data_IF_828631300820
#
_entry.id   IF_828631300820
#
_cell.length_a   1.000
_cell.length_b   1.000
_cell.length_c   1.000
_cell.angle_alpha   90.00
_cell.angle_beta   90.00
_cell.angle_gamma   90.00
#
_symmetry.space_group_name_H-M   'P 1'
#
loop_
_entity.id
_entity.type
_entity.pdbx_description
1 polymer ?
#
# COMPACT_ATOMS: atom_id res chain seq x y z
N UNK A 1 -15.12 6.12 -6.01
CA UNK A 1 -14.18 7.08 -5.98
C UNK A 1 -14.89 8.15 -5.55
N UNK A 2 -15.05 8.53 -3.74
CA UNK A 2 -16.14 9.73 -3.60
C UNK A 2 -15.59 10.82 -4.06
N UNK A 3 -13.85 11.49 -4.06
CA UNK A 3 -12.87 12.75 -5.08
C UNK A 3 -12.91 12.34 -6.21
N UNK A 4 -13.00 10.97 -6.88
CA UNK A 4 -12.42 11.04 -8.36
C UNK A 4 -10.88 11.01 -8.39
N UNK A 5 -10.32 11.21 -7.26
CA UNK A 5 -8.89 11.28 -7.20
C UNK A 5 -8.10 9.55 -7.06
N UNK A 6 -7.38 9.97 -7.76
CA UNK A 6 -6.09 8.60 -7.24
C UNK A 6 -5.69 8.36 -5.74
N UNK A 7 -5.59 7.16 -5.19
CA UNK A 7 -5.30 6.71 -3.90
C UNK A 7 -3.98 7.85 -3.71
N UNK A 8 -3.94 8.41 -2.46
CA UNK A 8 -2.14 9.12 -2.07
C UNK A 8 -1.47 7.65 -1.53
N UNK A 9 0.01 8.16 -2.23
CA UNK A 9 0.83 7.23 -1.59
C UNK A 9 2.22 7.89 -0.97
N UNK A 10 2.76 7.50 -0.68
CA UNK A 10 3.63 7.88 0.47
C UNK A 10 5.26 7.13 0.65
N UNK A 11 6.29 7.14 0.50
CA UNK A 11 7.21 7.22 1.29
C UNK A 11 7.67 7.29 2.06
N UNK A 12 7.45 6.38 3.22
CA UNK A 12 8.05 5.75 4.63
C UNK A 12 9.62 6.04 4.84
N UNK A 13 9.60 5.81 6.11
CA UNK A 13 11.19 5.69 6.77
C UNK A 13 11.37 4.64 6.91
N UNK A 14 10.46 3.42 6.80
CA UNK A 14 10.76 1.96 7.10
C UNK A 14 11.61 1.87 5.90
N UNK A 15 12.74 0.60 6.09
CA UNK A 15 13.50 0.15 4.56
C UNK A 15 13.13 -1.10 4.33
N UNK A 16 13.12 -1.77 3.55
CA UNK A 16 12.69 -2.63 2.89
C UNK A 16 13.86 -3.92 3.42
N UNK A 17 13.28 -5.30 3.16
CA UNK A 17 14.20 -6.31 3.55
C UNK A 17 15.26 -6.24 2.27
N UNK A 18 16.29 -6.20 2.81
CA UNK A 18 17.48 -6.48 1.12
C UNK A 18 17.47 -7.80 0.32
N UNK A 19 17.22 -7.96 -0.35
CA UNK A 19 17.46 -8.85 -1.71
C UNK A 19 18.09 -8.79 -3.01
N UNK A 20 19.48 -9.13 -2.82
CA UNK A 20 20.63 -9.03 -3.56
C UNK A 20 20.61 -7.40 -3.83
N UNK A 21 21.06 -7.20 -5.27
CA UNK A 21 20.73 -5.53 -5.36
C UNK A 21 19.48 -4.66 -5.17
N UNK A 22 18.40 -5.08 -4.80
CA UNK A 22 17.12 -4.81 -4.45
C UNK A 22 16.85 -4.23 -3.16
N UNK A 23 16.39 -3.10 -2.81
CA UNK A 23 16.36 -2.55 -1.32
C UNK A 23 15.37 -1.38 -1.31
N UNK A 24 15.70 -0.62 -1.02
CA UNK A 24 14.61 0.94 -0.87
C UNK A 24 14.03 0.99 0.20
N UNK A 25 12.54 1.82 0.17
CA UNK A 25 11.85 2.05 1.34
C UNK A 25 10.69 1.76 1.01
N UNK A 26 9.39 1.38 1.94
CA UNK A 26 8.19 0.84 1.91
C UNK A 26 7.41 2.09 1.00
N UNK A 27 6.64 1.56 0.32
CA UNK A 27 5.60 3.06 -0.09
C UNK A 27 4.24 2.52 0.55
N UNK A 28 3.98 3.36 1.06
CA UNK A 28 2.42 2.90 1.40
C UNK A 28 0.62 4.09 0.72
N UNK A 29 -0.41 3.35 0.80
CA UNK A 29 -1.01 4.07 0.49
C UNK A 29 -1.69 4.58 1.57
N UNK A 30 -2.95 5.85 1.01
CA UNK A 30 -3.07 6.12 2.69
C UNK A 30 -4.65 6.29 2.06
N UNK A 31 -5.61 6.07 3.17
CA UNK A 31 -7.47 6.12 3.06
C UNK A 31 -7.53 6.80 4.58
N UNK A 32 -8.36 8.10 4.72
CA UNK A 32 -9.25 8.10 6.00
C UNK A 32 -10.28 7.22 6.16
N UNK A 33 -10.66 7.04 7.44
CA UNK A 33 -11.68 6.26 8.13
C UNK A 33 -12.19 6.72 9.21
N UNK A 34 -12.94 6.67 9.85
CA UNK A 34 -14.01 7.36 10.91
C UNK A 34 -13.53 6.38 12.03
N UNK A 35 -13.31 6.35 13.33
CA UNK A 35 -12.67 5.52 14.56
C UNK A 35 -13.73 4.39 14.57
N UNK A 36 -14.61 4.64 14.09
CA UNK A 36 -15.42 3.55 14.66
C UNK A 36 -15.37 2.66 13.39
N UNK A 37 -15.44 3.00 12.37
CA UNK A 37 -14.89 1.69 11.36
C UNK A 37 -13.59 1.22 11.35
N UNK A 38 -12.66 1.54 12.21
CA UNK A 38 -11.04 0.93 12.21
C UNK A 38 -11.10 -1.02 12.48
N UNK A 39 -12.15 -1.06 13.11
CA UNK A 39 -12.09 -2.91 13.65
C UNK A 39 -12.62 -3.49 12.54
N UNK A 40 -13.79 -2.82 11.99
CA UNK A 40 -14.64 -3.40 10.77
C UNK A 40 -13.31 -3.64 9.16
N UNK A 41 -12.75 -2.18 9.40
CA UNK A 41 -11.38 -2.11 8.38
C UNK A 41 -10.45 -3.67 8.66
N UNK A 42 -10.30 -3.06 9.55
CA UNK A 42 -8.69 -4.42 10.14
C UNK A 42 -9.30 -5.71 9.66
N UNK A 43 -10.56 -6.14 10.26
CA UNK A 43 -11.29 -7.34 10.19
C UNK A 43 -11.43 -7.86 8.32
N UNK A 44 -11.83 -6.91 8.06
CA UNK A 44 -12.19 -7.45 6.47
C UNK A 44 -11.07 -7.23 5.81
N UNK A 45 -10.18 -6.59 5.79
CA UNK A 45 -8.50 -6.54 5.14
C UNK A 45 -8.21 -7.37 5.38
N UNK A 46 -7.62 -7.57 6.33
CA UNK A 46 -6.56 -9.00 6.84
C UNK A 46 -6.83 -9.92 6.31
N UNK A 47 -8.25 -10.53 5.66
CA UNK A 47 -9.06 -11.41 5.16
C UNK A 47 -8.19 -11.60 3.35
N UNK A 48 -7.21 -10.79 3.31
CA UNK A 48 -7.52 -10.77 1.85
C UNK A 48 -5.67 -10.00 1.44
N UNK A 49 -5.00 -11.54 2.60
CA UNK A 49 -2.90 -11.24 1.74
C UNK A 49 -2.38 -10.81 1.15
N UNK A 50 -2.78 -11.49 0.13
CA UNK A 50 -2.34 -11.25 -1.86
C UNK A 50 -3.29 -9.98 -2.12
N UNK A 51 -3.76 -9.09 -1.43
CA UNK A 51 -4.20 -7.89 -2.01
C UNK A 51 -3.39 -7.00 -1.22
N UNK A 52 -4.46 -5.65 -0.44
CA UNK A 52 -3.37 -5.09 0.10
C UNK A 52 -3.33 -5.95 2.01
N UNK A 53 -4.28 -6.57 2.46
CA UNK A 53 -3.56 -7.42 3.51
C UNK A 53 -4.20 -6.40 4.70
N UNK A 54 -3.83 -6.72 6.09
CA UNK A 54 -3.97 -5.85 7.81
C UNK A 54 -3.23 -4.90 7.36
N UNK A 55 -3.98 -3.07 7.42
CA UNK A 55 -3.12 -1.83 7.56
C UNK A 55 -1.58 -2.20 8.47
N UNK A 56 -0.72 -1.60 7.81
CA UNK A 56 0.88 -1.76 8.54
C UNK A 56 0.89 -0.42 9.96
N UNK A 57 -0.14 0.41 9.33
CA UNK A 57 0.36 1.80 10.18
C UNK A 57 -1.26 2.42 10.71
N UNK A 58 -2.03 2.82 11.78
CA UNK A 58 -3.06 3.40 11.69
C UNK A 58 -2.31 4.66 12.58
N UNK A 59 -2.95 5.82 12.86
CA UNK A 59 -2.97 7.13 13.42
C UNK A 59 -2.09 8.25 12.39
N UNK A 60 -0.96 8.63 13.50
CA UNK A 60 -0.35 9.70 13.06
C UNK A 60 0.66 9.09 11.72
N UNK A 61 1.19 9.74 10.75
CA UNK A 61 1.96 8.88 9.76
C UNK A 61 3.26 9.18 10.27
N UNK A 62 3.75 10.40 11.06
CA UNK A 62 5.13 10.77 11.06
C UNK A 62 5.62 9.67 11.82
N UNK A 63 4.49 8.68 12.73
CA UNK A 63 5.34 7.26 13.19
C UNK A 63 6.36 6.53 11.82
N UNK A 64 5.72 6.47 10.76
CA UNK A 64 6.46 6.08 9.86
C UNK A 64 6.86 7.26 8.48
N UNK A 65 7.61 8.02 9.35
CA UNK A 65 7.97 9.21 8.50
C UNK A 65 7.47 9.64 7.20
N UNK A 66 5.98 9.66 7.09
CA UNK A 66 5.01 10.01 6.53
C UNK A 66 3.95 11.43 6.65
N UNK A 67 4.52 12.67 6.46
CA UNK A 67 3.74 13.77 6.43
C UNK A 67 2.70 14.07 5.51
N UNK A 68 1.54 13.92 6.36
CA UNK A 68 -0.10 13.83 5.10
C UNK A 68 -0.12 15.46 4.47
N UNK A 69 0.81 16.06 5.33
CA UNK A 69 0.57 17.91 4.77
C UNK A 69 0.68 17.90 3.79
N UNK A 70 2.25 17.19 3.51
CA UNK A 70 2.53 17.30 2.06
C UNK A 70 2.46 16.80 1.22
N UNK A 71 2.18 17.36 -0.31
CA UNK A 71 2.35 16.58 -1.57
C UNK A 71 2.60 14.88 -1.38
N UNK A 72 1.73 13.97 -1.86
CA UNK A 72 1.64 12.63 -1.77
C UNK A 72 3.37 12.31 -2.91
N UNK A 73 3.87 11.33 -2.69
CA UNK A 73 4.67 10.99 -3.86
C UNK A 73 4.66 10.60 -4.86
N UNK A 74 3.11 9.90 -4.86
CA UNK A 74 2.50 9.12 -6.35
C UNK A 74 1.28 9.55 -5.84
N UNK A 75 0.38 9.45 -7.03
CA UNK A 75 -1.55 9.37 -6.78
C UNK A 75 -1.84 11.10 -6.54
N UNK A 76 -3.00 11.12 -5.82
CA UNK A 76 -3.43 12.41 -5.37
C UNK A 76 -3.83 12.60 -3.97
N UNK A 77 -3.24 13.84 -3.41
CA UNK A 77 -3.80 14.04 -2.08
C UNK A 77 -5.39 14.11 -1.80
N UNK A 78 -5.80 13.28 -0.35
CA UNK A 78 -7.15 12.98 -0.43
C UNK A 78 -7.49 14.23 1.47
N UNK A 79 -8.47 14.74 1.10
CA UNK A 79 -9.07 15.46 2.67
C UNK A 79 -9.13 14.42 3.49
N UNK A 80 -9.02 14.98 5.12
CA UNK A 80 -9.12 13.68 6.08
C UNK A 80 -9.85 14.78 7.08
N UNK A 81 -11.14 14.15 7.45
CA UNK A 81 -11.88 14.56 8.40
C UNK A 81 -11.54 15.01 9.79
N UNK A 82 -11.89 15.54 10.56
CA UNK A 82 -12.04 15.79 11.95
C UNK A 82 -12.40 14.65 13.10
N UNK A 83 -13.37 13.73 12.38
CA UNK A 83 -13.75 12.72 13.25
C UNK A 83 -12.98 11.19 12.29
N UNK A 84 -12.06 11.23 11.46
CA UNK A 84 -11.46 10.20 10.71
C UNK A 84 -9.84 9.82 10.88
N UNK A 85 -9.67 9.08 10.76
CA UNK A 85 -8.05 8.57 11.30
C UNK A 85 -7.26 8.08 10.02
N UNK A 86 -5.75 8.26 9.46
CA UNK A 86 -5.51 7.60 8.52
C UNK A 86 -5.13 6.12 8.63
N UNK A 87 -5.09 5.65 7.77
CA UNK A 87 -5.00 3.86 7.73
C UNK A 87 -4.49 4.01 6.62
N UNK A 88 -2.69 3.10 6.62
CA UNK A 88 -1.91 2.56 6.07
C UNK A 88 -1.81 1.74 5.12
N UNK A 89 -1.25 1.22 3.88
CA UNK A 89 -1.27 -0.04 3.39
C UNK A 89 -0.25 -0.27 3.09
N UNK A 90 0.49 -1.17 2.99
CA UNK A 90 1.85 -1.61 1.68
C UNK A 90 1.17 -1.07 0.27
N UNK A 91 2.23 -0.70 -0.35
CA UNK A 91 1.37 0.02 -2.16
C UNK A 91 2.30 -1.29 -2.95
N UNK A 92 1.97 -1.96 -3.82
CA UNK A 92 2.72 -2.27 -4.50
C UNK A 92 3.62 -1.08 -5.78
N UNK A 93 3.52 -0.17 -5.39
CA UNK A 93 4.83 0.80 -5.77
C UNK A 93 5.96 0.72 -5.25
N UNK A 94 5.94 -0.08 -3.97
CA UNK A 94 6.94 -0.58 -3.21
C UNK A 94 8.21 -1.44 -3.96
N UNK A 95 7.34 -2.04 -4.92
CA UNK A 95 8.30 -2.83 -5.57
C UNK A 95 9.12 -2.31 -7.19
N UNK A 96 8.49 -1.33 -7.50
CA UNK A 96 9.20 -0.12 -8.09
C UNK A 96 10.04 0.38 -7.82
N UNK A 97 9.84 0.51 -6.69
CA UNK A 97 11.05 1.87 -5.26
C UNK A 97 12.35 0.41 -5.44
N UNK A 98 12.31 -0.95 -4.81
CA UNK A 98 13.22 -2.15 -4.73
C UNK A 98 13.69 -2.14 -6.16
N UNK A 99 13.00 -1.89 -7.50
CA UNK A 99 13.49 -2.28 -8.74
C UNK A 99 14.28 -1.38 -8.70
N UNK A 100 14.22 -0.13 -9.19
CA UNK A 100 14.92 0.70 -9.80
C UNK A 100 15.76 0.90 -8.15
N UNK A 101 16.15 0.53 -6.76
CA UNK A 101 17.13 0.75 -6.18
C UNK A 101 18.26 -0.23 -6.67
N UNK A 102 17.98 -1.55 -7.47
CA UNK A 102 18.62 -2.38 -7.96
C UNK A 102 20.00 -1.86 -9.34
N UNK A 103 19.34 -0.10 -10.02
CA UNK A 103 19.53 0.16 -10.98
C UNK A 103 19.98 -0.96 -11.86
N UNK A 104 18.09 -1.41 -12.75
CA UNK A 104 18.76 -2.03 -13.91
C UNK A 104 18.60 -1.71 -14.88
N UNK A 105 19.43 -2.19 -16.10
CA UNK A 105 19.57 -1.41 -17.03
C UNK A 105 18.27 -1.18 -18.19
N UNK A 106 16.90 -2.54 -17.37
CA UNK A 106 16.00 -2.21 -18.48
C UNK A 106 14.54 -2.52 -17.45
N UNK A 107 13.73 -1.51 -17.34
CA UNK A 107 12.60 -1.99 -16.76
C UNK A 107 11.07 -1.55 -17.43
N UNK A 108 10.16 -2.23 -16.84
CA UNK A 108 8.83 -2.18 -17.55
C UNK A 108 8.32 -2.08 -16.59
N UNK A 109 7.08 -1.47 -16.61
CA UNK A 109 6.09 -1.29 -15.13
C UNK A 109 4.83 -0.85 -15.64
N UNK A 110 3.59 -0.70 -15.04
CA UNK A 110 2.71 -0.05 -15.48
C UNK A 110 2.72 1.31 -14.86
N UNK A 111 1.74 2.07 -15.68
CA UNK A 111 1.69 3.35 -14.86
C UNK A 111 0.60 3.66 -13.80
N UNK A 112 0.46 4.47 -12.62
CA UNK A 112 -0.15 4.81 -11.79
C UNK A 112 -1.60 4.99 -11.98
N UNK A 113 -3.09 3.88 -11.94
CA UNK A 113 -4.64 3.78 -12.47
C UNK A 113 -4.38 3.25 -13.35
N UNK A 114 -3.14 2.54 -14.17
CA UNK A 114 -3.45 1.45 -14.93
C UNK A 114 -3.03 -0.15 -15.25
N UNK A 115 -3.64 -0.55 -14.11
CA UNK A 115 -3.58 -1.72 -13.56
C UNK A 115 -3.92 -2.79 -14.38
N UNK A 116 -2.94 -4.36 -14.72
CA UNK A 116 -3.78 -4.98 -15.33
C UNK A 116 -4.90 -6.18 -14.67
N UNK A 117 -5.91 -6.12 -15.82
CA UNK A 117 -7.04 -6.44 -14.83
C UNK A 117 -7.35 -7.95 -15.56
N UNK A 118 -7.48 -8.90 -14.35
CA UNK A 118 -6.95 -10.41 -14.70
C UNK A 118 -8.45 -10.91 -14.24
N UNK A 119 -8.99 -12.17 -14.60
CA UNK A 119 -9.90 -13.43 -14.39
C UNK A 119 -10.01 -13.77 -13.02
N UNK A 120 -9.10 -13.56 -12.20
CA UNK A 120 -9.24 -13.90 -10.81
C UNK A 120 -10.21 -12.99 -9.45
N UNK A 121 -10.81 -13.88 -9.32
CA UNK A 121 -11.47 -13.30 -7.92
C UNK A 121 -11.28 -13.11 -6.97
N UNK A 122 -11.93 -12.17 -6.38
CA UNK A 122 -11.13 -11.97 -4.34
C UNK A 122 -11.72 -13.41 -3.76
N UNK A 123 -12.32 -13.97 -4.23
CA UNK A 123 -12.92 -15.25 -3.64
C UNK A 123 -12.14 -16.27 -3.92
N UNK A 124 -11.52 -16.37 -4.82
CA UNK A 124 -10.43 -17.02 -5.40
C UNK A 124 -9.24 -16.81 -4.68
N UNK A 125 -8.30 -15.79 -4.52
CA UNK A 125 -7.43 -15.21 -3.64
C UNK A 125 -7.69 -15.50 -1.98
N UNK A 126 -8.99 -15.65 -1.55
CA UNK A 126 -9.32 -16.72 -0.29
C UNK A 126 -8.91 -17.81 0.02
N UNK A 127 -9.30 -18.43 -1.35
CA UNK A 127 -9.28 -20.35 -1.34
C UNK A 127 -7.70 -20.76 -1.77
N UNK A 128 -6.47 -19.86 -2.00
CA UNK A 128 -5.15 -19.80 -2.17
C UNK A 128 -4.55 -20.39 -0.88
N UNK A 129 -5.24 -20.35 0.00
CA UNK A 129 -4.34 -21.27 1.83
C UNK A 129 -3.21 -20.04 2.11
N UNK A 130 -2.57 -19.96 3.46
CA UNK A 130 -1.24 -19.47 3.74
C UNK A 130 -0.08 -19.09 3.15
N UNK A 131 0.65 -17.96 2.98
CA UNK A 131 1.42 -17.67 1.77
C UNK A 131 2.73 -18.10 2.58
N UNK A 132 2.99 -18.29 3.89
CA UNK A 132 3.84 -18.21 4.69
C UNK A 132 3.92 -19.96 4.52
N UNK A 133 3.36 -21.03 3.62
CA UNK A 133 3.49 -22.16 3.23
C UNK A 133 4.21 -22.13 1.73
N UNK A 134 3.98 -21.02 1.18
CA UNK A 134 4.03 -20.83 -0.33
C UNK A 134 6.07 -20.00 -0.25
N UNK A 135 6.09 -20.34 0.41
CA UNK A 135 7.71 -19.64 0.48
C UNK A 135 8.82 -20.39 0.67
N UNK A 136 9.92 -20.61 -0.12
CA UNK A 136 10.78 -21.47 -0.07
C UNK A 136 11.77 -21.26 0.92
#
# INVERSE_FOLDING_TARGET
MVQGKNVSMYRTNIPNKVAGPFGGVLVVTMRPYRLDQIPQVIQITSQYPLAHGRPVHIGDGRAIGVDISQPPHYGDAVGVHDDEVCVFWCCGVTSTVGAISGSPEFLVTHSPGHMLVLDITNDMLLGLGDFDELRP
#
